data_IF_019545321206
#
_entry.id   IF_019545321206
#
_cell.length_a   1.000
_cell.length_b   1.000
_cell.length_c   1.000
_cell.angle_alpha   90.00
_cell.angle_beta   90.00
_cell.angle_gamma   90.00
#
_symmetry.space_group_name_H-M   'P 1'
#
loop_
_entity.id
_entity.type
_entity.pdbx_description
1 polymer ?
#
# COMPACT_ATOMS: atom_id res chain seq x y z
N UNK A 1 32.82 6.76 -33.58
CA UNK A 1 32.17 5.99 -32.55
C UNK A 1 31.26 4.67 -33.28
N UNK A 2 31.07 3.61 -33.52
CA UNK A 2 29.71 2.79 -34.82
C UNK A 2 28.44 2.72 -33.79
N UNK A 3 27.93 2.72 -34.83
CA UNK A 3 26.37 2.72 -33.80
C UNK A 3 26.04 1.73 -33.19
N UNK A 4 26.69 0.88 -33.80
CA UNK A 4 26.47 -0.69 -32.95
C UNK A 4 26.66 -0.50 -31.59
N UNK A 5 28.57 0.50 -31.42
CA UNK A 5 28.80 0.38 -30.14
C UNK A 5 28.06 1.37 -29.18
N UNK A 6 27.23 2.23 -29.90
CA UNK A 6 26.40 3.15 -28.66
C UNK A 6 25.40 2.07 -28.31
N UNK A 7 24.69 1.39 -28.78
CA UNK A 7 23.57 0.35 -28.94
C UNK A 7 24.01 -0.16 -27.80
N UNK A 8 25.39 -1.09 -27.39
CA UNK A 8 26.07 -2.28 -26.86
C UNK A 8 26.19 -1.41 -25.35
N UNK A 9 26.77 0.08 -25.39
CA UNK A 9 26.46 0.18 -24.40
C UNK A 9 25.39 1.19 -23.40
N UNK A 10 24.79 1.07 -24.19
CA UNK A 10 23.36 1.56 -23.49
C UNK A 10 22.86 0.57 -22.99
N UNK A 11 22.85 -0.85 -23.15
CA UNK A 11 22.41 -1.93 -22.56
C UNK A 11 23.70 -2.28 -21.74
N UNK A 12 24.53 -2.26 -21.51
CA UNK A 12 25.28 -2.11 -20.24
C UNK A 12 25.39 -1.37 -19.28
N UNK A 13 24.53 -0.19 -19.59
CA UNK A 13 24.28 1.15 -18.39
C UNK A 13 22.45 0.64 -18.23
N UNK A 14 22.12 -0.31 -18.67
CA UNK A 14 20.75 -1.23 -18.35
C UNK A 14 19.59 0.05 -19.23
N UNK A 15 19.92 0.54 -19.92
CA UNK A 15 18.87 1.90 -20.58
C UNK A 15 18.07 0.81 -22.07
N UNK A 16 17.88 -0.52 -21.60
CA UNK A 16 17.36 -0.90 -22.50
C UNK A 16 16.36 -0.67 -23.23
N UNK A 17 15.16 0.13 -23.15
CA UNK A 17 14.55 1.16 -24.12
C UNK A 17 15.16 2.36 -24.87
N UNK A 18 16.31 3.01 -24.03
CA UNK A 18 16.24 3.91 -25.24
C UNK A 18 17.39 3.48 -26.25
N UNK A 19 17.87 1.99 -25.80
CA UNK A 19 18.84 1.32 -27.18
C UNK A 19 18.16 0.95 -28.32
N UNK A 20 16.54 0.41 -27.98
CA UNK A 20 15.77 -0.40 -28.76
C UNK A 20 14.94 1.04 -29.73
N UNK A 21 14.72 2.18 -28.60
CA UNK A 21 14.23 3.34 -29.49
C UNK A 21 15.14 4.31 -30.35
N UNK A 22 16.54 4.09 -29.95
CA UNK A 22 17.46 4.21 -30.88
C UNK A 22 17.64 3.94 -32.33
N UNK A 23 17.58 2.48 -32.01
CA UNK A 23 17.92 1.68 -33.65
C UNK A 23 16.62 1.91 -34.17
N UNK A 24 15.22 2.20 -33.90
CA UNK A 24 13.98 2.57 -34.25
C UNK A 24 14.10 4.10 -35.03
N UNK A 25 14.73 5.08 -34.50
CA UNK A 25 14.78 6.18 -34.98
C UNK A 25 15.85 5.73 -36.12
N UNK A 26 16.95 5.26 -36.05
CA UNK A 26 18.17 4.92 -37.07
C UNK A 26 16.86 3.74 -38.52
N UNK A 27 16.42 3.68 -38.14
CA UNK A 27 15.56 2.70 -39.00
C UNK A 27 14.45 3.25 -39.73
N UNK A 28 13.59 4.28 -39.21
CA UNK A 28 12.32 4.89 -39.57
C UNK A 28 12.68 6.48 -40.06
N UNK A 29 12.17 7.03 -41.64
CA UNK A 29 12.82 8.14 -41.82
C UNK A 29 11.80 9.37 -41.48
N UNK A 30 10.81 9.01 -40.56
CA UNK A 30 9.70 9.73 -40.45
C UNK A 30 10.57 10.42 -39.09
N UNK A 31 11.21 9.78 -38.60
CA UNK A 31 12.45 10.67 -37.39
C UNK A 31 13.01 11.75 -38.06
N UNK A 32 13.48 11.70 -39.17
CA UNK A 32 14.26 12.68 -39.56
C UNK A 32 14.09 14.23 -40.03
N UNK A 33 12.36 14.50 -39.68
CA UNK A 33 11.75 15.78 -39.49
C UNK A 33 12.07 16.17 -38.26
N UNK A 34 12.45 15.27 -36.99
CA UNK A 34 12.40 15.94 -35.72
C UNK A 34 13.75 16.42 -35.74
N UNK A 35 14.08 17.46 -34.63
CA UNK A 35 14.78 18.59 -34.47
C UNK A 35 15.94 16.98 -33.69
N UNK A 36 17.35 17.42 -33.25
CA UNK A 36 18.11 16.19 -32.36
C UNK A 36 17.27 16.51 -31.30
N UNK A 37 17.05 17.73 -30.72
CA UNK A 37 16.37 17.62 -29.09
C UNK A 37 14.89 16.95 -28.90
N UNK A 38 14.11 16.78 -29.95
CA UNK A 38 13.08 16.05 -30.10
C UNK A 38 13.12 14.38 -30.07
N UNK A 39 14.02 14.26 -30.95
CA UNK A 39 14.59 12.87 -30.86
C UNK A 39 15.21 12.35 -29.62
N UNK A 40 16.38 13.22 -29.06
CA UNK A 40 16.78 12.46 -27.77
C UNK A 40 15.97 12.81 -26.79
N UNK A 41 14.83 13.91 -26.53
CA UNK A 41 14.03 13.74 -25.36
C UNK A 41 12.86 12.40 -25.78
N UNK A 42 12.71 12.21 -27.04
CA UNK A 42 11.74 11.07 -27.12
C UNK A 42 12.82 9.28 -26.59
N UNK A 43 13.82 9.17 -26.81
CA UNK A 43 14.69 8.16 -26.20
C UNK A 43 14.85 7.97 -24.34
N UNK A 44 14.90 9.47 -23.72
CA UNK A 44 14.73 9.38 -22.47
C UNK A 44 13.36 9.23 -21.86
N UNK A 45 12.16 9.46 -22.53
CA UNK A 45 10.67 9.49 -22.06
C UNK A 45 10.79 8.20 -22.08
N UNK A 46 11.11 7.29 -23.21
CA UNK A 46 10.45 5.72 -23.21
C UNK A 46 11.43 4.58 -21.93
N UNK A 47 12.81 5.26 -21.69
CA UNK A 47 13.72 4.72 -20.54
C UNK A 47 12.73 5.11 -19.46
N UNK A 48 12.94 6.20 -19.42
CA UNK A 48 12.22 7.19 -17.92
C UNK A 48 11.18 6.22 -17.72
N UNK A 49 10.13 6.20 -18.60
CA UNK A 49 8.50 5.83 -18.13
C UNK A 49 8.35 4.26 -17.84
N UNK A 50 9.11 3.26 -18.64
CA UNK A 50 10.00 1.98 -18.47
C UNK A 50 10.65 1.75 -17.21
N UNK A 51 11.18 2.70 -16.67
CA UNK A 51 11.57 2.48 -15.33
C UNK A 51 10.85 2.73 -14.85
N UNK A 52 10.39 3.96 -14.35
CA UNK A 52 9.16 3.81 -13.34
C UNK A 52 7.62 2.92 -13.45
N UNK A 53 7.43 2.36 -14.88
CA UNK A 53 6.28 1.30 -14.63
C UNK A 53 6.78 0.31 -14.02
N UNK A 54 8.32 0.02 -14.30
CA UNK A 54 8.74 -1.57 -13.46
C UNK A 54 9.05 -1.29 -11.92
N UNK A 55 9.54 -0.22 -11.82
CA UNK A 55 9.38 0.29 -10.21
C UNK A 55 7.74 0.16 -9.52
N UNK A 56 6.89 1.17 -10.29
CA UNK A 56 5.77 0.57 -9.46
C UNK A 56 5.24 -0.86 -9.64
N UNK A 57 5.29 -1.51 -10.52
CA UNK A 57 4.88 -2.99 -10.96
C UNK A 57 5.39 -3.69 -9.56
N UNK A 58 7.14 -3.36 -8.98
CA UNK A 58 7.37 -4.07 -8.29
C UNK A 58 7.15 -3.63 -6.72
N UNK A 59 6.32 -2.48 -6.58
CA UNK A 59 6.20 -1.90 -5.21
C UNK A 59 4.62 -2.67 -4.94
N UNK A 60 3.59 -2.86 -6.27
CA UNK A 60 2.57 -3.56 -6.06
C UNK A 60 2.90 -4.84 -5.63
N UNK A 61 3.40 -5.33 -6.79
CA UNK A 61 4.00 -6.85 -6.27
C UNK A 61 4.33 -7.34 -4.75
N UNK A 62 5.25 -6.25 -4.62
CA UNK A 62 5.65 -6.26 -3.30
C UNK A 62 4.97 -6.32 -2.02
N UNK A 63 4.00 -5.19 -2.52
CA UNK A 63 2.84 -4.72 -1.34
C UNK A 63 1.67 -6.22 -1.14
N UNK A 64 1.77 -7.26 -2.24
CA UNK A 64 1.25 -8.60 -1.56
C UNK A 64 -0.33 -7.92 -1.24
N UNK A 65 -1.18 -7.50 -2.11
CA UNK A 65 -2.47 -7.02 -2.15
C UNK A 65 -3.52 -8.38 -1.90
N UNK A 66 -4.37 -8.27 -1.29
CA UNK A 66 -5.49 -9.20 -1.60
C UNK A 66 -5.97 -8.98 -2.83
N UNK A 67 -6.61 -7.35 -2.83
CA UNK A 67 -7.07 -6.88 -4.46
C UNK A 67 -5.76 -5.92 -5.24
N UNK A 68 -5.02 -6.34 -5.78
CA UNK A 68 -3.81 -5.80 -6.57
C UNK A 68 -4.25 -4.91 -8.01
N UNK A 69 -5.65 -4.32 -8.34
CA UNK A 69 -6.00 -4.09 -9.26
C UNK A 69 -7.22 -3.17 -8.42
N UNK A 70 -7.17 -2.64 -6.90
CA UNK A 70 -8.28 -1.68 -6.28
C UNK A 70 -6.97 -1.01 -6.68
N UNK A 71 -8.33 0.60 -6.82
CA UNK A 71 -7.90 2.20 -7.53
C UNK A 71 -9.01 2.76 -6.83
N UNK A 72 -8.95 3.99 -6.29
CA UNK A 72 -9.31 5.00 -5.95
C UNK A 72 -10.69 5.21 -6.88
N UNK A 73 -9.82 5.48 -8.04
CA UNK A 73 -10.98 6.09 -9.56
C UNK A 73 -12.33 4.74 -9.56
N UNK A 74 -12.08 3.54 -8.94
CA UNK A 74 -12.92 2.40 -9.23
C UNK A 74 -13.97 2.63 -8.03
N UNK A 75 -13.72 3.39 -7.02
CA UNK A 75 -14.71 3.01 -5.50
C UNK A 75 -15.86 3.65 -5.96
N UNK A 76 -17.16 2.87 -5.72
CA UNK A 76 -18.36 3.20 -5.86
C UNK A 76 -18.68 3.98 -4.83
N UNK A 77 -19.43 5.23 -5.14
CA UNK A 77 -20.02 6.29 -4.10
C UNK A 77 -21.63 5.73 -4.57
N UNK A 78 -21.85 5.29 -3.21
CA UNK A 78 -23.41 5.30 -3.16
C UNK A 78 -24.07 6.20 -2.38
N UNK A 79 -25.32 5.91 -2.18
CA UNK A 79 -26.43 7.13 -0.86
C UNK A 79 -25.98 6.59 0.29
N UNK A 80 -25.83 4.81 0.34
CA UNK A 80 -25.76 4.25 1.72
C UNK A 80 -24.80 3.38 1.35
N UNK A 81 -23.32 3.52 2.00
CA UNK A 81 -23.15 4.08 3.10
C UNK A 81 -22.65 5.69 2.52
N UNK A 82 -22.33 6.67 2.74
CA UNK A 82 -22.30 7.96 2.64
C UNK A 82 -21.09 8.16 2.64
N UNK A 83 -20.17 7.19 2.12
CA UNK A 83 -18.71 7.93 1.96
C UNK A 83 -18.55 9.52 1.35
N UNK A 84 -17.44 9.77 2.18
CA UNK A 84 -17.11 10.96 1.50
C UNK A 84 -15.87 11.14 1.14
N UNK A 85 -16.50 11.28 -0.66
CA UNK A 85 -15.74 11.37 -1.75
C UNK A 85 -14.45 12.72 -1.22
N UNK A 86 -14.82 13.75 -1.33
CA UNK A 86 -13.87 14.87 -1.03
C UNK A 86 -12.81 14.28 -0.22
N UNK A 87 -12.78 13.55 1.49
CA UNK A 87 -11.94 13.15 2.53
C UNK A 87 -11.52 11.83 1.42
N UNK A 88 -11.74 10.70 0.35
CA UNK A 88 -11.38 9.84 -0.09
C UNK A 88 -9.99 10.45 -0.82
N UNK A 89 -10.14 11.24 -1.63
CA UNK A 89 -9.47 11.91 -2.87
C UNK A 89 -8.40 12.74 -2.09
N UNK A 90 -8.51 13.70 -1.36
CA UNK A 90 -7.81 14.04 -0.06
C UNK A 90 -6.48 13.18 0.48
N UNK A 91 -7.46 12.15 0.87
CA UNK A 91 -6.39 11.01 1.94
C UNK A 91 -5.48 10.18 0.47
N UNK A 92 -5.93 9.97 -0.53
CA UNK A 92 -5.05 9.16 -1.88
C UNK A 92 -4.58 10.35 -2.15
N UNK A 93 -4.11 11.44 -2.36
CA UNK A 93 -2.98 12.36 -2.19
C UNK A 93 -1.79 11.77 -1.85
N UNK A 94 -1.82 11.11 -0.18
CA UNK A 94 -0.53 10.95 0.32
C UNK A 94 0.00 11.31 1.08
N UNK A 95 -0.74 12.38 1.27
CA UNK A 95 0.10 13.37 2.58
C UNK A 95 -0.21 12.81 3.68
N UNK A 96 -0.91 11.85 4.10
CA UNK A 96 -1.29 11.49 5.40
C UNK A 96 0.19 10.43 5.89
N UNK A 97 0.28 10.12 4.32
CA UNK A 97 1.96 9.26 4.71
C UNK A 97 3.30 10.01 5.03
N UNK A 98 3.12 11.45 3.99
CA UNK A 98 4.52 12.30 4.39
C UNK A 98 4.30 12.82 5.76
N UNK A 99 3.44 13.28 6.09
CA UNK A 99 3.07 13.65 8.11
C UNK A 99 3.19 12.40 9.09
N UNK A 100 3.22 11.25 8.67
CA UNK A 100 3.43 10.01 9.41
C UNK A 100 2.30 9.44 10.31
N UNK A 101 1.16 10.00 10.06
CA UNK A 101 -0.32 9.65 10.31
C UNK A 101 -0.79 8.88 9.38
N UNK A 102 -1.73 7.52 10.98
CA UNK A 102 -2.29 6.56 10.47
C UNK A 102 -4.00 6.74 9.87
N UNK A 103 -4.47 6.05 9.16
CA UNK A 103 -5.71 5.73 8.73
C UNK A 103 -6.48 3.94 9.39
N UNK A 104 -7.58 4.66 10.02
CA UNK A 104 -8.62 3.86 10.29
C UNK A 104 -9.88 3.63 9.45
N UNK A 105 -10.09 2.39 9.43
CA UNK A 105 -11.07 2.12 8.12
C UNK A 105 -11.99 1.58 8.48
N UNK A 106 -13.04 1.75 9.47
CA UNK A 106 -14.13 1.21 10.57
C UNK A 106 -15.43 0.72 9.66
N UNK A 107 -16.39 -0.34 9.62
CA UNK A 107 -17.80 -0.71 9.29
C UNK A 107 -17.75 -2.14 9.21
N UNK A 108 -18.88 -2.48 9.13
CA UNK A 108 -19.40 -3.51 8.63
C UNK A 108 -18.61 -4.74 7.94
N UNK A 109 -18.72 -6.31 7.73
CA UNK A 109 -17.90 -7.25 7.18
C UNK A 109 -18.78 -6.99 5.96
N UNK A 110 -18.36 -7.38 4.70
CA UNK A 110 -18.65 -6.95 3.57
C UNK A 110 -18.64 -5.31 2.90
N UNK A 111 -18.74 -4.54 3.62
CA UNK A 111 -18.65 -3.03 3.21
C UNK A 111 -17.15 -2.37 2.44
N UNK A 112 -16.67 -3.44 2.15
CA UNK A 112 -15.45 -3.26 1.24
C UNK A 112 -14.37 -2.04 1.94
N UNK A 113 -14.05 -2.73 3.03
CA UNK A 113 -12.91 -1.73 4.14
C UNK A 113 -11.57 -1.94 3.65
N UNK A 114 -11.51 -3.61 3.39
CA UNK A 114 -10.16 -4.34 2.50
C UNK A 114 -10.05 -3.69 1.27
N UNK A 115 -11.08 -3.83 0.31
CA UNK A 115 -10.97 -3.04 -1.24
C UNK A 115 -10.23 -1.55 -0.93
N UNK A 116 -10.82 -0.77 0.21
CA UNK A 116 -10.75 0.62 0.37
C UNK A 116 -8.94 0.70 0.61
N UNK A 117 -8.92 -0.07 1.85
CA UNK A 117 -7.28 -0.27 1.91
C UNK A 117 -6.31 -0.79 0.60
N UNK A 118 -6.72 -1.34 0.06
CA UNK A 118 -5.57 -1.71 -0.99
C UNK A 118 -5.91 -0.62 -2.12
N UNK A 119 -7.10 0.15 -2.28
CA UNK A 119 -6.90 1.02 -3.10
C UNK A 119 -6.32 2.13 -2.82
N UNK A 120 -6.42 2.38 -1.14
CA UNK A 120 -5.18 3.66 -0.50
C UNK A 120 -3.76 2.91 -1.22
N UNK A 121 -3.53 1.60 -0.75
CA UNK A 121 -1.79 1.18 -1.07
C UNK A 121 -1.34 1.56 -2.38
N UNK A 122 -2.56 0.82 -3.20
CA UNK A 122 -1.89 1.27 -4.93
C UNK A 122 -1.60 2.76 -5.39
N UNK A 123 -2.48 3.49 -4.24
CA UNK A 123 -2.26 5.16 -5.06
C UNK A 123 -1.33 6.04 -3.87
N UNK A 124 -0.49 4.81 -3.48
CA UNK A 124 0.94 4.67 -2.48
C UNK A 124 2.06 4.39 -3.34
N UNK A 125 1.66 3.43 -3.60
CA UNK A 125 2.41 2.87 -4.38
C UNK A 125 2.91 3.55 -5.92
N UNK A 126 1.98 3.95 -6.47
CA UNK A 126 1.59 5.16 -7.61
C UNK A 126 2.88 6.40 -7.32
N UNK A 127 2.91 7.07 -5.90
CA UNK A 127 3.54 7.99 -5.28
C UNK A 127 5.08 7.13 -4.97
N UNK A 128 4.94 6.02 -5.48
CA UNK A 128 6.55 5.43 -5.13
C UNK A 128 6.87 4.85 -3.67
N UNK A 129 5.62 5.29 -2.63
CA UNK A 129 5.82 4.29 -1.74
C UNK A 129 5.85 2.97 -1.12
N UNK A 130 6.87 2.63 -0.59
CA UNK A 130 6.73 1.01 -0.42
C UNK A 130 5.62 0.78 0.68
N UNK A 131 4.71 -0.35 0.18
CA UNK A 131 3.77 -0.51 1.35
C UNK A 131 3.66 -2.26 1.32
N UNK A 132 2.81 -2.84 2.59
CA UNK A 132 2.91 -4.24 2.70
C UNK A 132 1.43 -4.17 3.21
N UNK A 133 0.57 -5.19 2.44
CA UNK A 133 -0.51 -5.88 2.82
C UNK A 133 -0.50 -7.24 4.02
N UNK A 134 -1.18 -7.46 5.00
CA UNK A 134 -1.18 -8.22 5.87
C UNK A 134 -2.18 -8.45 6.49
N UNK A 135 -3.39 -9.49 6.94
CA UNK A 135 -3.98 -9.94 8.03
C UNK A 135 -3.72 -9.97 9.02
N UNK A 136 -3.98 -9.24 10.29
CA UNK A 136 -3.35 -9.21 11.45
C UNK A 136 -3.20 -10.53 12.15
N UNK A 137 -4.39 -11.38 12.03
CA UNK A 137 -4.04 -13.18 11.87
C UNK A 137 -2.91 -13.42 11.18
N UNK A 138 -2.71 -13.40 10.28
CA UNK A 138 -1.59 -14.41 9.59
C UNK A 138 0.05 -13.59 10.16
N UNK A 139 -0.12 -12.41 10.45
CA UNK A 139 1.46 -11.26 11.21
C UNK A 139 1.80 -11.98 12.43
N UNK A 140 0.82 -12.37 13.08
CA UNK A 140 0.76 -13.16 14.27
C UNK A 140 1.46 -14.65 14.04
N UNK A 141 0.69 -15.37 13.52
CA UNK A 141 1.24 -16.46 13.12
C UNK A 141 2.39 -16.58 12.47
N UNK A 142 2.98 -15.64 11.53
CA UNK A 142 4.05 -15.25 11.46
C UNK A 142 5.29 -15.22 11.93
N UNK A 143 4.65 -14.53 12.89
CA UNK A 143 5.46 -13.70 14.17
C UNK A 143 6.22 -15.06 15.20
N UNK A 144 4.75 -16.03 15.51
CA UNK A 144 5.00 -17.10 16.34
C UNK A 144 6.14 -18.50 15.50
N UNK A 145 5.80 -18.30 14.23
CA UNK A 145 6.69 -19.44 13.59
C UNK A 145 7.98 -18.58 13.86
N UNK A 146 8.32 -17.45 13.56
CA UNK A 146 9.74 -16.78 13.13
C UNK A 146 10.02 -16.51 14.37
N UNK A 147 9.49 -16.65 15.97
CA UNK A 147 10.00 -16.94 17.22
C UNK A 147 10.50 -18.44 16.93
N UNK A 148 9.89 -19.48 17.14
CA UNK A 148 10.45 -20.36 16.52
C UNK A 148 11.76 -21.09 15.99
N UNK A 149 11.98 -20.20 14.81
CA UNK A 149 13.12 -20.00 13.84
C UNK A 149 14.54 -20.01 14.46
N UNK A 150 14.02 -18.62 15.05
CA UNK A 150 15.22 -17.78 15.57
C UNK A 150 14.72 -15.99 14.73
N UNK A 151 13.78 -15.88 13.73
CA UNK A 151 14.16 -15.00 12.75
C UNK A 151 13.37 -13.94 13.03
N UNK A 152 12.83 -14.03 14.02
CA UNK A 152 11.89 -12.70 14.56
C UNK A 152 11.72 -11.41 14.16
N UNK A 153 13.01 -11.19 14.39
CA UNK A 153 13.75 -9.59 14.35
C UNK A 153 13.88 -9.50 12.76
N UNK A 154 14.19 -10.45 11.93
CA UNK A 154 14.13 -10.31 10.31
C UNK A 154 13.02 -9.82 10.14
N UNK A 155 12.08 -10.83 10.42
CA UNK A 155 10.48 -10.86 9.82
C UNK A 155 10.19 -9.33 10.28
N UNK A 156 10.14 -8.95 11.88
CA UNK A 156 9.55 -7.78 12.20
C UNK A 156 10.31 -6.32 11.51
N UNK A 157 11.46 -6.46 10.84
CA UNK A 157 11.61 -5.60 10.55
C UNK A 157 11.24 -5.56 9.13
N UNK A 158 10.30 -6.37 8.35
CA UNK A 158 9.87 -5.76 7.04
C UNK A 158 8.71 -4.99 7.53
N UNK A 159 7.78 -5.30 8.38
CA UNK A 159 6.61 -4.25 8.84
C UNK A 159 6.75 -3.36 9.40
N UNK A 160 8.10 -3.01 9.83
CA UNK A 160 8.47 -1.57 10.64
C UNK A 160 9.08 -0.81 9.33
N UNK A 161 9.72 -1.27 8.54
CA UNK A 161 10.23 -0.44 7.54
C UNK A 161 9.53 0.18 6.09
N UNK A 162 8.48 -0.41 5.92
CA UNK A 162 7.39 0.01 4.78
C UNK A 162 7.11 1.13 5.08
N UNK A 163 6.49 2.06 4.20
CA UNK A 163 6.22 3.72 3.96
C UNK A 163 4.82 3.51 4.17
N UNK A 164 4.08 2.45 4.31
CA UNK A 164 2.45 2.09 4.37
C UNK A 164 2.65 0.59 4.44
N UNK A 165 1.92 0.62 5.95
CA UNK A 165 1.87 -0.80 6.28
C UNK A 165 0.72 -0.97 6.61
N UNK A 166 -0.63 -1.97 5.86
CA UNK A 166 -1.85 -2.07 6.21
C UNK A 166 -1.95 -3.56 6.86
N UNK A 167 -2.60 -3.37 7.90
CA UNK A 167 -3.36 -4.10 8.50
C UNK A 167 -4.85 -4.32 8.03
N UNK A 168 -5.03 -5.26 7.91
CA UNK A 168 -6.65 -5.60 7.71
C UNK A 168 -7.04 -7.05 8.55
N UNK A 169 -8.19 -7.08 9.13
CA UNK A 169 -9.38 -7.24 9.90
C UNK A 169 -8.30 -7.52 11.51
N UNK A 170 -7.82 -5.85 11.62
CA UNK A 170 -7.49 -5.47 13.21
C UNK A 170 -8.52 -6.01 13.79
N UNK A 171 -8.53 -6.36 15.20
CA UNK A 171 -8.78 -6.45 16.03
C UNK A 171 -10.12 -7.80 16.29
N UNK A 172 -10.17 -8.48 14.86
CA UNK A 172 -11.43 -9.64 14.78
C UNK A 172 -11.27 -10.53 15.74
N UNK A 173 -10.64 -11.04 16.43
CA UNK A 173 -10.15 -11.83 17.26
C UNK A 173 -9.44 -11.34 18.23
N UNK A 174 -9.41 -11.80 19.59
CA UNK A 174 -8.96 -11.35 21.12
C UNK A 174 -7.81 -11.45 20.64
N UNK A 175 -6.47 -11.24 21.37
CA UNK A 175 -5.08 -11.32 21.09
C UNK A 175 -4.78 -12.56 22.37
N UNK A 176 -3.75 -13.06 22.28
CA UNK A 176 -2.70 -13.52 23.33
C UNK A 176 -1.95 -12.42 23.75
N UNK A 177 -1.63 -12.76 25.18
CA UNK A 177 -0.26 -11.73 25.80
C UNK A 177 0.45 -11.41 24.76
N UNK A 178 1.56 -12.72 24.52
CA UNK A 178 2.59 -12.34 23.21
C UNK A 178 2.08 -11.77 21.98
N UNK A 179 0.92 -12.04 21.94
CA UNK A 179 0.78 -11.15 20.17
C UNK A 179 0.62 -9.84 20.44
N UNK A 180 -0.46 -9.39 22.26
CA UNK A 180 -0.21 -8.04 22.26
C UNK A 180 1.16 -7.52 22.44
N UNK A 181 2.26 -8.28 22.81
CA UNK A 181 3.61 -7.46 22.67
C UNK A 181 4.06 -7.69 21.19
N UNK A 182 3.58 -7.79 20.43
CA UNK A 182 4.07 -8.29 18.99
C UNK A 182 3.26 -6.90 18.32
N UNK A 183 2.33 -6.54 18.63
CA UNK A 183 1.51 -5.56 18.48
C UNK A 183 1.89 -4.51 18.72
N UNK A 184 2.61 -4.40 19.95
CA UNK A 184 2.98 -3.19 20.76
C UNK A 184 4.46 -2.65 20.26
N UNK A 185 5.12 -3.58 19.70
CA UNK A 185 6.43 -3.33 19.26
C UNK A 185 6.54 -3.00 18.39
N UNK A 186 5.10 -3.67 16.96
CA UNK A 186 5.26 -2.89 16.07
C UNK A 186 4.58 -1.50 15.86
N UNK A 187 3.79 -1.72 16.39
CA UNK A 187 2.59 -0.02 16.69
C UNK A 187 3.81 1.09 17.26
N UNK A 188 4.57 0.75 18.30
CA UNK A 188 5.88 1.61 18.86
C UNK A 188 6.87 1.97 17.97
N UNK A 189 7.55 0.95 16.93
CA UNK A 189 8.76 0.99 15.99
C UNK A 189 8.01 2.10 14.93
N UNK A 190 6.80 2.28 14.50
CA UNK A 190 5.99 2.93 13.54
C UNK A 190 5.72 4.39 13.90
N UNK A 191 5.60 4.30 15.20
CA UNK A 191 4.69 5.10 15.47
C UNK A 191 6.06 6.92 15.64
N UNK A 192 4.94 8.03 14.52
CA UNK A 192 5.76 9.28 13.94
C UNK A 192 6.94 8.79 12.81
N UNK A 193 6.93 7.52 12.36
CA UNK A 193 8.25 7.32 11.13
C UNK A 193 7.53 6.33 10.62
N UNK A 194 6.32 5.72 10.47
CA UNK A 194 5.86 5.58 9.03
C UNK A 194 4.35 5.68 9.34
N UNK A 195 3.51 5.09 8.39
CA UNK A 195 1.63 5.09 8.42
C UNK A 195 1.29 4.08 8.77
N UNK A 196 0.20 3.84 9.04
CA UNK A 196 0.02 2.27 9.27
C UNK A 196 -1.96 2.45 8.91
N UNK A 197 -2.46 1.60 7.76
CA UNK A 197 -3.98 2.13 7.67
C UNK A 197 -4.23 0.42 8.25
N UNK A 198 -5.07 0.77 9.39
CA UNK A 198 -6.42 -0.23 9.93
C UNK A 198 -7.27 -0.78 9.76
N UNK A 199 -7.81 -1.91 9.49
CA UNK A 199 -9.20 -2.14 8.88
C UNK A 199 -9.81 -2.84 9.69
N UNK A 200 -10.88 -2.56 10.58
CA UNK A 200 -11.46 -3.52 11.75
C UNK A 200 -13.29 -2.77 11.23
N UNK A 201 -14.26 -4.07 12.17
CA UNK A 201 -15.60 -3.92 12.18
C UNK A 201 -15.91 -3.45 13.60
N UNK A 202 -14.77 -3.04 14.95
CA UNK A 202 -14.84 -2.92 15.63
C UNK A 202 -14.37 -1.27 16.21
N UNK A 203 -14.88 -0.57 16.81
CA UNK A 203 -14.90 0.89 17.37
C UNK A 203 -13.64 0.81 18.85
N UNK A 204 -12.69 1.88 18.96
CA UNK A 204 -11.69 1.41 19.97
C UNK A 204 -12.55 1.00 21.31
N UNK A 205 -13.73 1.11 21.39
CA UNK A 205 -14.05 -0.14 22.83
C UNK A 205 -14.06 -1.35 22.28
N UNK A 206 -14.20 -1.49 21.72
CA UNK A 206 -14.29 -3.24 21.08
C UNK A 206 -12.49 -3.57 20.71
N UNK A 207 -11.89 -2.96 20.15
CA UNK A 207 -10.23 -2.75 20.47
C UNK A 207 -10.06 -3.26 21.81
N UNK A 208 -10.16 -2.30 22.92
CA UNK A 208 -9.92 -2.52 24.30
C UNK A 208 -10.35 -4.12 24.92
N UNK A 209 -11.44 -5.05 25.04
CA UNK A 209 -11.78 -5.73 25.04
C UNK A 209 -11.09 -7.01 24.24
N UNK A 210 -10.48 -6.81 23.09
CA UNK A 210 -9.70 -7.50 22.15
C UNK A 210 -8.51 -7.83 22.79
N UNK A 211 -8.01 -6.70 22.90
CA UNK A 211 -6.78 -6.65 23.25
C UNK A 211 -6.30 -7.13 24.85
N UNK A 212 -7.50 -6.90 25.51
CA UNK A 212 -7.42 -7.65 27.02
C UNK A 212 -6.61 -6.47 27.81
N UNK A 213 -5.39 -6.91 28.38
CA UNK A 213 -4.25 -6.50 29.16
C UNK A 213 -4.44 -4.55 28.91
N UNK A 214 -5.25 -4.40 30.35
CA UNK A 214 -5.61 -2.52 30.23
C UNK A 214 -4.36 -1.85 30.15
N UNK A 215 -3.27 -2.64 30.74
CA UNK A 215 -1.67 -1.18 30.30
C UNK A 215 -1.11 -1.34 29.02
N UNK A 216 -0.96 -2.70 28.47
CA UNK A 216 -0.58 -2.73 27.17
C UNK A 216 -1.74 -1.91 26.00
N UNK A 217 -3.03 -2.15 26.19
CA UNK A 217 -3.85 -1.64 25.72
C UNK A 217 -3.99 -0.42 25.34
N UNK A 218 -4.02 0.49 26.67
CA UNK A 218 -4.17 2.11 26.88
C UNK A 218 -2.46 2.23 25.50
N UNK A 219 -1.64 1.22 25.91
CA UNK A 219 -0.24 2.04 25.40
C UNK A 219 -0.53 1.78 23.92
N UNK A 220 -1.02 0.86 23.33
CA UNK A 220 -0.87 0.43 21.68
C UNK A 220 -2.48 1.49 21.64
N UNK A 221 -3.51 1.66 21.93
CA UNK A 221 -4.28 2.62 21.29
C UNK A 221 -4.12 4.36 21.40
N UNK A 222 -3.33 4.31 22.26
CA UNK A 222 -2.57 6.21 22.92
C UNK A 222 -1.62 6.10 21.29
N UNK A 223 -0.62 5.25 20.88
CA UNK A 223 -0.20 5.20 19.72
C UNK A 223 -0.56 5.19 18.15
N UNK A 224 -1.97 4.29 18.03
CA UNK A 224 -2.43 4.32 16.71
C UNK A 224 -3.56 6.02 16.84
N UNK A 225 -4.41 6.15 17.73
CA UNK A 225 -5.73 7.37 18.24
C UNK A 225 -5.17 8.39 17.65
N UNK A 226 -4.50 9.15 18.65
CA UNK A 226 -3.52 10.10 18.70
C UNK A 226 -3.25 11.05 17.07
N UNK A 227 -2.67 9.84 16.10
CA UNK A 227 -2.10 10.39 14.88
C UNK A 227 -3.11 9.68 13.52
N UNK A 228 -4.61 9.80 13.92
CA UNK A 228 -4.92 9.21 12.74
C UNK A 228 -6.34 9.53 12.08
N UNK A 229 -6.33 9.84 10.67
CA UNK A 229 -7.92 9.65 9.88
C UNK A 229 -8.42 8.74 10.33
N UNK A 230 -10.01 9.23 10.07
CA UNK A 230 -10.99 8.00 10.30
C UNK A 230 -11.93 8.15 9.16
N UNK A 231 -12.01 6.84 8.81
CA UNK A 231 -13.02 6.69 7.62
C UNK A 231 -14.00 5.45 8.21
N UNK A 232 -15.91 6.05 8.32
CA UNK A 232 -16.90 5.08 8.52
C UNK A 232 -17.31 4.86 7.31
N UNK A 233 -17.58 3.48 7.23
CA UNK A 233 -18.25 2.81 5.95
C UNK A 233 -19.61 2.18 6.77
N UNK A 234 -20.25 3.34 7.26
CA UNK A 234 -21.78 2.39 7.89
C UNK A 234 -22.70 2.52 6.79
N UNK A 235 -22.52 1.48 5.93
CA UNK A 235 -23.27 0.51 5.12
C UNK A 235 -24.42 -0.41 5.54
N UNK A 236 -25.75 -0.14 5.17
CA UNK A 236 -26.24 -1.21 5.53
C UNK A 236 -26.52 -2.87 4.69
N UNK A 237 -26.06 -2.08 3.25
CA UNK A 237 -26.08 -3.64 2.99
C UNK A 237 -24.59 -3.51 1.99
N UNK A 238 -24.06 -4.70 2.08
CA UNK A 238 -22.73 -4.91 2.05
C UNK A 238 -22.46 -4.80 0.18
N UNK A 239 -21.51 -5.25 -0.06
CA UNK A 239 -20.70 -4.72 -1.60
C UNK A 239 -21.40 -6.64 -2.10
N UNK A 240 -20.85 -7.06 -1.50
CA UNK A 240 -21.30 -8.47 -2.21
C UNK A 240 -22.39 -8.56 -2.34
N UNK A 241 -23.35 -8.33 -1.48
CA UNK A 241 -25.02 -7.98 -2.09
C UNK A 241 -25.01 -7.35 -3.19
N UNK A 242 -24.83 -6.12 -2.80
CA UNK A 242 -24.55 -5.37 -4.21
C UNK A 242 -24.32 -5.69 -5.42
N UNK A 243 -23.57 -6.64 -5.38
CA UNK A 243 -22.50 -7.29 -6.65
C UNK A 243 -23.50 -8.69 -7.06
N UNK A 244 -24.41 -9.13 -6.38
CA UNK A 244 -25.32 -10.11 -6.42
C UNK A 244 -24.72 -10.76 -6.17
N UNK A 245 -23.11 -11.58 -5.30
CA UNK A 245 -22.77 -12.55 -4.75
C UNK A 245 -23.53 -12.85 -3.09
N UNK A 246 -23.90 -14.10 -3.26
CA UNK A 246 -24.27 -14.58 -1.65
C UNK A 246 -23.45 -14.10 -0.90
N UNK A 247 -24.04 -13.93 0.21
CA UNK A 247 -23.16 -13.58 1.57
C UNK A 247 -22.15 -14.69 1.75
#
# INVERSE_FOLDING_TARGET
MTKESTVTKLHEMRLSSMAEQFQNQLLSPEYNELSFEERFNLLVDVEWSRRKNNKLERLIRKADFRYGQACIEDIEYHADPKLDKAQILRLASGNYIQEKQNLIIKGASGNGKSYLACAFGVAACRQFYSVRYVRLPNLLDELAVARGEGIYQKVMKVYKKVDLLILDEWMLTSLRESEARDVLELVEARQQVASTVYCSQFDTQGWYEKIGEATLTDAILDRIIHSSHSILIDGKMSMRERHGLNA
#
